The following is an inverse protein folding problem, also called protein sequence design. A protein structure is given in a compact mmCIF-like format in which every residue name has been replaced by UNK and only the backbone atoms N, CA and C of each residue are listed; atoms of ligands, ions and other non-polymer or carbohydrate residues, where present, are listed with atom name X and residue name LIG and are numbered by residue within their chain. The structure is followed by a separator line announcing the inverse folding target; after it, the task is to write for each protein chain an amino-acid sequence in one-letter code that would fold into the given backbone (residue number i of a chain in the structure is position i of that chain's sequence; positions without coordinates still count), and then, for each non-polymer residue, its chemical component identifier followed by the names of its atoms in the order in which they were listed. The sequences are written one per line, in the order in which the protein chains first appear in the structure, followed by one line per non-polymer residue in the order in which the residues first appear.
data_IF_783453759998
#
_entry.id   IF_783453759998
#
_cell.length_a   1.000
_cell.length_b   1.000
_cell.length_c   1.000
_cell.angle_alpha   90.00
_cell.angle_beta   90.00
_cell.angle_gamma   90.00
#
_symmetry.space_group_name_H-M   'P 1'
#
loop_
_entity.id
_entity.type
_entity.pdbx_description
1 polymer ?
#
# COMPACT_ATOMS: atom_id res chain seq x y z
N UNK A 1 15.75 -6.11 4.63
CA UNK A 1 14.96 -6.37 5.49
C UNK A 1 13.52 -5.22 5.94
N UNK A 2 12.85 -5.31 5.38
CA UNK A 2 11.71 -4.18 5.89
C UNK A 2 11.94 -4.10 7.02
N UNK A 3 11.50 -2.89 7.96
CA UNK A 3 11.47 -2.59 9.24
C UNK A 3 10.11 -2.76 9.41
N UNK A 4 9.59 -2.87 10.65
CA UNK A 4 8.45 -2.48 11.09
C UNK A 4 8.03 -1.93 11.81
N UNK A 5 7.00 -0.86 12.27
CA UNK A 5 5.80 -1.04 10.97
C UNK A 5 6.27 -0.70 9.61
N UNK A 6 5.64 -0.91 8.73
CA UNK A 6 6.28 -0.67 7.09
C UNK A 6 6.06 0.66 7.38
N UNK A 7 7.13 0.58 6.12
CA UNK A 7 6.70 2.45 5.44
C UNK A 7 5.72 2.70 4.88
N UNK A 8 5.69 4.59 5.04
CA UNK A 8 4.47 4.20 4.63
C UNK A 8 4.34 4.70 2.77
N UNK A 9 5.45 5.03 2.31
CA UNK A 9 5.11 5.20 0.96
C UNK A 9 5.68 3.67 0.45
N UNK A 10 5.13 3.29 -0.93
CA UNK A 10 5.74 1.66 -1.30
C UNK A 10 5.77 2.38 -3.05
N UNK A 11 6.13 1.67 -3.74
CA UNK A 11 6.41 1.70 -5.31
C UNK A 11 6.38 0.18 -6.16
N UNK A 12 5.35 0.40 -6.85
CA UNK A 12 4.85 -1.01 -7.58
C UNK A 12 5.93 -1.37 -7.97
N UNK A 13 6.92 -2.02 -9.09
CA UNK A 13 7.37 -2.18 -9.91
C UNK A 13 6.63 -2.54 -11.60
N UNK A 14 5.51 -3.32 -11.05
CA UNK A 14 4.45 -3.27 -11.96
C UNK A 14 3.03 -2.34 -11.61
N UNK A 15 2.76 -1.79 -12.81
CA UNK A 15 1.51 -1.10 -12.94
C UNK A 15 0.72 -1.95 -12.36
N UNK A 16 -0.40 -1.34 -11.12
CA UNK A 16 -1.75 -1.88 -10.94
C UNK A 16 -2.72 -1.76 -11.12
N UNK A 17 -3.66 -1.94 -12.09
CA UNK A 17 -4.23 -0.65 -12.87
C UNK A 17 -4.03 0.71 -13.56
N UNK A 18 -2.79 0.56 -13.85
CA UNK A 18 -2.02 1.83 -14.30
C UNK A 18 -1.56 2.74 -13.18
N UNK A 19 -1.58 2.51 -12.02
CA UNK A 19 -0.99 3.13 -10.69
C UNK A 19 0.57 2.05 -10.38
N UNK A 20 1.50 3.18 -9.39
CA UNK A 20 2.66 2.97 -9.39
C UNK A 20 2.64 3.07 -7.75
N UNK A 21 2.16 4.22 -7.69
CA UNK A 21 2.57 4.82 -5.84
C UNK A 21 1.48 4.47 -5.38
N UNK A 22 1.69 3.88 -3.56
CA UNK A 22 0.69 3.13 -3.08
C UNK A 22 0.97 3.61 -1.59
N UNK A 23 0.44 4.00 -0.66
CA UNK A 23 0.57 4.24 0.90
C UNK A 23 0.12 3.21 1.34
N UNK A 24 1.23 2.50 2.10
CA UNK A 24 0.55 1.52 3.72
C UNK A 24 -0.35 2.28 4.75
N UNK A 25 -1.61 1.36 4.47
CA UNK A 25 -2.44 2.52 5.44
C UNK A 25 -2.83 1.58 6.90
N UNK A 26 -3.33 0.47 6.68
CA UNK A 26 -3.73 -0.58 7.65
C UNK A 26 -2.53 -1.89 7.45
N UNK A 27 -2.02 -2.49 8.88
CA UNK A 27 -1.28 -3.18 8.77
C UNK A 27 -1.65 -4.54 10.37
N UNK A 28 -0.93 -5.53 10.26
CA UNK A 28 -1.58 -6.39 11.24
C UNK A 28 -0.86 -7.75 11.21
N UNK A 29 -0.44 -8.35 12.20
CA UNK A 29 -0.28 -9.59 12.76
C UNK A 29 -1.16 -10.46 13.12
N UNK A 30 -1.94 -11.01 12.13
CA UNK A 30 -2.88 -12.02 12.13
C UNK A 30 -2.53 -13.45 11.73
N UNK A 31 -2.75 -13.97 12.41
CA UNK A 31 -2.60 -15.58 12.52
C UNK A 31 -1.18 -16.06 12.10
N UNK A 32 -0.06 -15.69 12.41
CA UNK A 32 0.91 -15.62 11.74
C UNK A 32 1.41 -15.35 10.82
N UNK A 33 0.68 -14.37 9.82
CA UNK A 33 0.32 -13.95 8.60
C UNK A 33 0.72 -12.23 8.35
N UNK A 34 1.70 -11.35 8.61
CA UNK A 34 1.47 -10.18 8.22
C UNK A 34 1.30 -9.72 7.24
N UNK A 35 0.35 -8.63 7.70
CA UNK A 35 -0.30 -7.78 5.96
C UNK A 35 -0.61 -6.82 6.19
N UNK A 36 -0.45 -5.81 4.84
CA UNK A 36 -0.57 -4.36 4.86
C UNK A 36 -1.68 -3.83 4.35
N UNK A 37 -2.34 -3.67 3.87
CA UNK A 37 -3.42 -2.72 3.38
C UNK A 37 -2.66 -1.51 2.72
N UNK A 38 -2.53 -1.34 1.15
CA UNK A 38 -2.15 -0.43 0.25
C UNK A 38 -3.42 0.03 0.01
N UNK A 39 -3.21 2.17 -0.65
CA UNK A 39 -3.74 2.51 -1.53
C UNK A 39 -3.70 3.32 -2.43
N UNK A 40 -3.99 3.79 -3.67
CA UNK A 40 -3.17 4.05 -4.58
C UNK A 40 -3.12 5.85 -4.22
N UNK A 41 -1.99 6.09 -4.38
CA UNK A 41 -2.14 8.21 -4.28
C UNK A 41 -2.66 8.53 -4.87
N UNK A 42 -2.92 8.47 -6.56
CA UNK A 42 -3.63 8.98 -7.41
C UNK A 42 -4.75 8.22 -7.44
N UNK A 43 -5.60 7.37 -6.94
CA UNK A 43 -7.04 6.99 -7.14
C UNK A 43 -7.65 6.36 -5.47
N UNK A 44 -8.00 7.10 -4.68
CA UNK A 44 -8.33 6.24 -3.32
C UNK A 44 -9.57 5.10 -3.25
N UNK A 45 -10.00 4.89 -4.64
CA UNK A 45 -10.85 4.00 -4.90
C UNK A 45 -10.09 2.27 -4.97
N UNK A 46 -8.87 2.60 -5.63
CA UNK A 46 -7.85 1.44 -5.96
C UNK A 46 -6.78 1.22 -4.55
N UNK A 47 -7.67 0.02 -3.46
CA UNK A 47 -7.24 -0.38 -2.78
C UNK A 47 -7.00 -1.92 -2.41
N UNK A 48 -6.37 -2.06 -1.70
CA UNK A 48 -6.08 -3.86 -2.02
C UNK A 48 -4.98 -4.41 -0.41
N UNK A 49 -5.02 -5.96 -0.22
CA UNK A 49 -4.36 -6.17 0.99
C UNK A 49 -3.19 -6.79 0.21
N UNK A 50 -1.95 -6.49 0.56
CA UNK A 50 -0.94 -7.52 0.21
C UNK A 50 0.07 -7.82 1.81
N UNK A 51 0.50 -9.19 1.66
CA UNK A 51 1.39 -9.93 2.35
C UNK A 51 3.05 -9.37 2.34
N UNK A 52 3.25 -9.95 3.71
CA UNK A 52 5.02 -9.14 4.03
C UNK A 52 5.50 -9.71 3.34
N UNK A 53 5.09 -11.05 2.49
CA UNK A 53 6.04 -11.53 1.95
C UNK A 53 6.34 -11.13 0.23
N UNK A 54 5.20 -10.81 -0.13
CA UNK A 54 4.91 -10.24 -1.09
C UNK A 54 5.83 -8.10 -1.10
N UNK A 55 5.89 -7.94 -0.17
CA UNK A 55 5.96 -6.20 -0.08
C UNK A 55 7.57 -6.77 0.26
N UNK A 56 8.11 -7.62 1.14
CA UNK A 56 9.85 -7.99 0.84
C UNK A 56 10.30 -8.33 -0.55
N UNK A 57 9.41 -9.04 -1.15
CA UNK A 57 10.36 -9.37 -2.71
C UNK A 57 10.41 -8.21 -3.33
N UNK A 58 11.53 -7.48 -3.48
CA UNK A 58 12.16 -5.84 -4.50
C UNK A 58 11.58 -6.17 -5.66
N UNK A 59 11.17 -7.35 -6.77
CA UNK A 59 10.85 -7.61 -8.05
C UNK A 59 9.23 -7.14 -7.79
N UNK A 60 8.73 -7.32 -6.74
CA UNK A 60 7.01 -6.68 -6.81
C UNK A 60 7.64 -4.92 -6.53
N UNK A 61 7.62 -4.76 -5.22
CA UNK A 61 7.74 -3.61 -4.24
C UNK A 61 9.13 -3.07 -4.55
N UNK A 62 8.81 -1.49 -3.90
CA UNK A 62 10.25 -0.78 -3.70
C UNK A 62 9.59 0.34 -2.54
N UNK A 63 10.73 0.01 -1.24
CA UNK A 63 10.06 0.52 -0.17
C UNK A 63 10.33 2.60 -0.81
N UNK A 64 9.47 3.58 -0.78
CA UNK A 64 9.54 4.91 -1.08
C UNK A 64 8.84 5.20 -2.45
N UNK A 65 9.09 6.48 -2.73
CA UNK A 65 8.35 6.61 -3.85
C UNK A 65 9.63 6.58 -4.68
N UNK A 66 9.60 6.12 -6.24
CA UNK A 66 10.68 5.29 -6.74
C UNK A 66 9.97 6.20 -7.82
N UNK A 67 11.20 6.52 -9.03
CA UNK A 67 10.79 7.22 -10.13
C UNK A 67 11.10 6.17 -11.11
N UNK A 68 10.31 4.95 -11.58
CA UNK A 68 10.63 3.78 -12.71
C UNK A 68 10.81 4.30 -13.81
N UNK A 69 11.52 4.69 -14.71
CA UNK A 69 11.80 4.86 -16.15
C UNK A 69 10.52 3.91 -16.83
N UNK A 70 9.93 3.90 -17.05
CA UNK A 70 9.39 3.72 -18.24
C UNK A 70 9.81 2.96 -19.48
N UNK A 71 10.40 1.57 -18.94
CA UNK A 71 10.82 0.91 -20.30
C UNK A 71 9.20 0.93 -20.50
N UNK A 72 8.80 1.06 -22.19
CA UNK A 72 7.56 0.56 -22.69
C UNK A 72 7.71 -0.69 -23.31
N UNK A 73 7.53 -1.63 -22.17
CA UNK A 73 6.97 -2.63 -22.51
C UNK A 73 5.95 -3.23 -21.69
N UNK A 74 5.13 -3.17 -22.67
CA UNK A 74 3.61 -3.69 -22.94
C UNK A 74 3.31 -5.23 -22.30
N UNK A 75 3.49 -5.20 -21.06
CA UNK A 75 3.38 -6.66 -20.11
C UNK A 75 2.25 -6.34 -19.14
N UNK A 76 0.80 -6.31 -19.56
CA UNK A 76 -0.33 -6.40 -18.68
C UNK A 76 0.47 -7.81 -18.04
N UNK A 77 0.62 -7.73 -16.95
CA UNK A 77 1.10 -8.55 -15.44
C UNK A 77 -0.72 -8.22 -15.14
N UNK A 78 -1.82 -9.56 -15.34
CA UNK A 78 -2.73 -9.99 -13.82
C UNK A 78 -2.46 -10.62 -12.92
N UNK A 79 -1.81 -9.66 -11.82
CA UNK A 79 -1.90 -10.07 -10.44
C UNK A 79 -3.55 -9.64 -10.12
N UNK A 80 -4.11 -10.93 -10.15
CA UNK A 80 -5.39 -10.95 -9.47
C UNK A 80 -4.93 -10.49 -7.69
N UNK A 81 -5.25 -9.18 -7.72
CA UNK A 81 -5.31 -8.47 -6.46
C UNK A 81 -7.08 -8.68 -6.03
N UNK A 82 -7.59 -9.60 -5.32
CA UNK A 82 -8.77 -9.10 -4.93
C UNK A 82 -9.23 -7.73 -4.45
N UNK A 83 -9.65 -7.35 -5.40
CA UNK A 83 -9.81 -5.74 -5.56
C UNK A 83 -11.49 -5.45 -4.35
N UNK A 84 -12.08 -6.39 -3.82
CA UNK A 84 -13.08 -6.02 -3.06
C UNK A 84 -12.76 -6.82 -1.66
N UNK A 85 -11.78 -6.13 -1.10
CA UNK A 85 -11.65 -6.39 0.42
C UNK A 85 -12.48 -5.34 0.79
N UNK A 86 -13.29 -5.92 2.10
CA UNK A 86 -14.25 -4.93 2.86
C UNK A 86 -13.04 -4.22 3.75
N UNK A 87 -11.68 -5.73 4.06
CA UNK A 87 -10.94 -4.95 4.90
C UNK A 87 -10.26 -4.14 4.83
N UNK A 88 -10.12 -2.95 3.85
CA UNK A 88 -10.02 -1.65 4.03
C UNK A 88 -10.99 -0.79 4.43
N UNK A 89 -12.22 -0.85 4.86
CA UNK A 89 -13.51 0.06 5.50
C UNK A 89 -12.58 0.10 6.98
N UNK A 90 -12.22 -0.24 7.59
CA UNK A 90 -11.44 0.35 9.08
C UNK A 90 -10.44 1.28 8.90
N UNK A 91 -11.22 2.50 9.65
CA UNK A 91 -10.25 3.57 9.86
C UNK A 91 -8.60 2.82 9.55
N UNK A 92 -7.74 3.89 9.75
CA UNK A 92 -6.23 3.28 9.52
C UNK A 92 -6.16 4.17 10.94
N UNK A 93 -5.42 3.34 11.95
CA UNK A 93 -5.03 3.50 13.13
C UNK A 93 -3.32 4.26 13.52
N UNK A 94 -2.58 3.76 12.16
CA UNK A 94 -1.84 4.86 12.28
C UNK A 94 -1.07 5.71 10.77
N UNK A 95 -2.12 5.47 9.87
CA UNK A 95 -1.31 6.73 8.80
C UNK A 95 -1.80 7.84 8.73
N UNK A 96 -2.46 8.48 9.83
CA UNK A 96 -3.61 9.29 9.52
C UNK A 96 -4.04 9.93 8.70
N UNK A 97 -4.19 8.84 7.36
CA UNK A 97 -5.14 8.73 6.34
C UNK A 97 -6.56 8.59 7.42
N UNK A 98 -7.52 9.32 7.99
CA UNK A 98 -8.95 8.78 8.41
C UNK A 98 -9.43 9.18 7.49
N UNK A 99 -9.69 8.06 6.59
CA UNK A 99 -11.10 7.46 6.08
C UNK A 99 -12.62 8.23 6.70
N UNK A 100 -12.26 9.47 7.16
CA UNK A 100 -13.45 9.80 8.19
C UNK A 100 -14.80 9.58 7.76
N UNK A 101 -15.69 9.39 8.14
CA UNK A 101 -17.02 10.05 8.79
C UNK A 101 -16.48 10.94 10.27
N UNK A 102 -16.07 10.38 10.88
CA UNK A 102 -15.33 11.09 12.55
C UNK A 102 -14.06 10.75 12.68
N UNK A 103 -13.53 12.17 12.70
CA UNK A 103 -12.22 12.89 13.30
C UNK A 103 -11.65 13.31 14.61
N UNK A 104 -10.88 11.71 15.04
CA UNK A 104 -10.48 11.83 16.23
C UNK A 104 -8.97 11.37 16.52
N UNK A 105 -8.15 11.07 16.13
CA UNK A 105 -6.89 10.48 16.21
C UNK A 105 -6.02 10.71 14.86
N UNK A 106 -5.09 11.64 14.63
CA UNK A 106 -4.39 11.87 13.02
C UNK A 106 -3.06 11.95 13.87
N UNK A 107 -2.50 11.33 13.41
CA UNK A 107 -0.49 11.14 13.55
C UNK A 107 0.04 11.91 12.17
N UNK A 108 0.49 13.06 12.44
CA UNK A 108 1.45 13.94 11.87
C UNK A 108 2.10 13.49 10.67
N UNK A 109 1.86 13.55 9.48
CA UNK A 109 2.46 13.09 8.12
C UNK A 109 4.13 13.83 8.12
N UNK A 110 4.33 14.88 9.00
CA UNK A 110 6.05 14.94 8.72
C UNK A 110 5.92 15.76 10.42
N UNK A 111 6.89 14.91 10.84
CA UNK A 111 7.50 15.49 12.15
C UNK A 111 8.00 16.77 12.07
N UNK A 112 7.46 18.04 12.69
CA UNK A 112 8.18 19.42 12.79
C UNK A 112 9.92 18.60 12.97
#
# INVERSE_FOLDING_TARGET
MIKWPPVKAWTSINPIQGERHFVAINYDVSNHNLWVNMVSVLDGKLYFRVTFEELNDNSMWLPGWKDLKIKKDHKKTNVNHDLNNEACLHPSIDSGIAITSKRLNLRDWFPE
#
